data_IF_103623011515
#
_entry.id   IF_103623011515
#
_cell.length_a   1.000
_cell.length_b   1.000
_cell.length_c   1.000
_cell.angle_alpha   90.00
_cell.angle_beta   90.00
_cell.angle_gamma   90.00
#
_symmetry.space_group_name_H-M   'P 1'
#
loop_
_entity.id
_entity.type
_entity.pdbx_description
1 polymer ?
#
# COMPACT_ATOMS: atom_id res chain seq x y z
N UNK A 1 39.45 -35.60 -50.83
CA UNK A 1 37.97 -36.00 -50.64
C UNK A 1 38.05 -35.58 -49.00
N UNK A 2 37.45 -33.88 -48.99
CA UNK A 2 37.27 -33.47 -47.58
C UNK A 2 35.39 -33.03 -47.23
N UNK A 3 35.10 -33.56 -46.40
CA UNK A 3 33.81 -33.34 -45.69
C UNK A 3 33.96 -32.23 -44.27
N UNK A 4 33.77 -31.31 -44.26
CA UNK A 4 34.06 -30.39 -43.45
C UNK A 4 32.43 -30.28 -42.64
N UNK A 5 32.06 -31.00 -41.49
CA UNK A 5 30.74 -30.88 -40.85
C UNK A 5 30.49 -29.68 -40.28
N UNK A 6 29.83 -28.51 -40.02
CA UNK A 6 30.10 -27.68 -39.54
C UNK A 6 28.43 -27.97 -38.17
N UNK A 7 28.94 -28.20 -37.31
CA UNK A 7 28.21 -28.39 -36.18
C UNK A 7 27.64 -27.23 -35.44
N UNK A 8 26.25 -26.84 -35.85
CA UNK A 8 25.42 -25.72 -35.68
C UNK A 8 25.30 -25.76 -33.66
N UNK A 9 26.11 -24.99 -33.03
CA UNK A 9 25.61 -25.07 -31.88
C UNK A 9 24.46 -23.98 -31.67
N UNK A 10 23.06 -24.92 -30.86
CA UNK A 10 22.44 -24.06 -30.52
C UNK A 10 22.70 -23.62 -29.16
N UNK A 11 23.02 -21.96 -28.86
CA UNK A 11 23.35 -21.73 -27.31
C UNK A 11 21.60 -21.28 -26.94
N UNK A 12 20.77 -22.62 -26.24
CA UNK A 12 19.62 -21.92 -25.27
C UNK A 12 20.29 -21.09 -24.10
N UNK A 13 20.13 -19.64 -24.46
CA UNK A 13 19.83 -19.00 -23.34
C UNK A 13 18.93 -19.05 -22.26
N UNK A 14 18.89 -19.36 -21.85
CA UNK A 14 18.37 -19.06 -20.52
C UNK A 14 17.67 -17.92 -19.76
N UNK A 15 17.12 -17.43 -20.28
CA UNK A 15 16.51 -15.90 -19.33
C UNK A 15 16.04 -16.29 -18.32
N UNK A 16 16.50 -16.51 -17.12
CA UNK A 16 15.70 -16.16 -15.86
C UNK A 16 15.01 -15.04 -15.28
N UNK A 17 14.10 -15.11 -15.74
CA UNK A 17 12.84 -13.80 -15.67
C UNK A 17 12.38 -14.11 -14.04
N UNK A 18 12.95 -13.18 -13.22
CA UNK A 18 12.57 -12.78 -11.93
C UNK A 18 11.29 -12.23 -12.33
N UNK A 19 10.09 -12.81 -11.44
CA UNK A 19 8.33 -12.24 -11.31
C UNK A 19 9.22 -11.48 -10.05
N UNK A 20 8.46 -10.06 -10.23
CA UNK A 20 8.17 -9.45 -9.22
C UNK A 20 6.75 -9.40 -8.76
N UNK A 21 6.75 -9.94 -7.55
CA UNK A 21 5.39 -9.68 -7.05
C UNK A 21 5.86 -8.89 -5.96
N UNK A 22 4.43 -7.81 -6.37
CA UNK A 22 4.31 -6.74 -5.38
C UNK A 22 3.88 -7.29 -4.05
N UNK A 23 4.87 -7.19 -3.21
CA UNK A 23 4.92 -7.53 -1.87
C UNK A 23 3.94 -6.49 -1.14
N UNK A 24 2.54 -7.19 -0.76
CA UNK A 24 1.69 -6.09 0.75
C UNK A 24 3.18 -5.38 1.63
N UNK A 25 2.89 -4.45 1.84
CA UNK A 25 3.76 -3.62 3.10
C UNK A 25 2.21 -3.88 4.13
N UNK A 26 3.21 -3.76 4.98
CA UNK A 26 2.62 -3.32 6.41
C UNK A 26 3.01 -2.04 7.25
N UNK A 27 2.29 -1.02 7.30
CA UNK A 27 2.60 0.25 8.15
C UNK A 27 2.01 0.26 9.11
N UNK A 28 2.34 0.43 10.59
CA UNK A 28 2.05 0.60 11.83
C UNK A 28 2.17 2.14 12.31
N UNK A 29 1.33 2.96 12.12
CA UNK A 29 1.67 4.34 12.49
C UNK A 29 1.12 4.45 13.77
N UNK A 30 2.11 4.94 14.83
CA UNK A 30 1.62 4.99 16.32
C UNK A 30 1.34 6.32 16.40
N UNK A 31 0.25 6.44 17.01
CA UNK A 31 -0.47 7.73 17.21
C UNK A 31 0.31 8.81 18.29
N UNK A 32 1.16 8.47 18.49
CA UNK A 32 1.81 9.41 19.76
C UNK A 32 3.28 10.18 18.75
N UNK A 33 3.73 8.91 18.05
CA UNK A 33 5.40 9.25 17.46
C UNK A 33 5.22 9.41 16.26
N UNK A 34 4.47 9.49 15.58
CA UNK A 34 4.54 9.13 13.90
C UNK A 34 3.04 10.70 13.30
N UNK A 35 4.03 11.81 13.26
CA UNK A 35 2.80 12.72 12.48
C UNK A 35 3.86 13.07 11.30
N UNK A 36 3.03 14.47 11.29
CA UNK A 36 3.29 14.97 9.64
C UNK A 36 5.30 15.29 9.39
N UNK A 37 5.59 15.50 10.57
CA UNK A 37 7.16 15.85 10.84
C UNK A 37 7.80 14.28 11.29
N UNK A 38 7.06 13.48 11.87
CA UNK A 38 7.76 12.42 11.74
C UNK A 38 7.21 11.34 11.15
N UNK A 39 6.67 10.99 9.83
CA UNK A 39 5.99 10.02 9.21
C UNK A 39 6.51 8.93 8.99
N UNK A 40 5.38 7.28 8.88
CA UNK A 40 6.13 5.90 8.19
C UNK A 40 6.19 6.50 6.39
N UNK A 41 7.40 6.66 6.10
CA UNK A 41 8.02 6.33 4.75
C UNK A 41 8.10 5.58 4.06
N UNK A 42 7.42 5.23 2.98
CA UNK A 42 7.39 3.75 2.15
C UNK A 42 7.93 4.58 0.72
N UNK A 43 8.93 3.90 0.15
CA UNK A 43 9.45 3.90 -1.03
C UNK A 43 8.70 3.02 -2.16
N UNK A 44 7.74 3.59 -2.88
CA UNK A 44 7.11 2.78 -3.50
C UNK A 44 7.33 3.21 -5.24
N UNK A 45 7.50 2.13 -6.43
CA UNK A 45 7.35 2.22 -7.75
C UNK A 45 5.90 2.97 -8.35
N UNK A 46 6.27 2.94 -9.71
CA UNK A 46 4.81 3.54 -10.38
C UNK A 46 3.81 2.62 -10.23
N UNK A 47 2.78 3.18 -10.11
CA UNK A 47 1.72 2.08 -9.87
C UNK A 47 0.05 2.32 -9.13
N UNK A 48 -0.66 1.34 -9.28
CA UNK A 48 -1.86 1.71 -8.40
C UNK A 48 -1.68 0.93 -7.21
N UNK A 49 -2.16 1.14 -6.29
CA UNK A 49 -1.76 0.70 -4.46
C UNK A 49 -3.09 0.89 -3.85
N UNK A 50 -3.87 0.08 -3.69
CA UNK A 50 -4.76 0.23 -2.22
C UNK A 50 -3.99 0.33 -0.61
N UNK A 51 -4.66 1.15 -0.11
CA UNK A 51 -4.47 1.32 1.07
C UNK A 51 -5.73 1.25 2.11
N UNK A 52 -5.41 -0.65 3.07
CA UNK A 52 -6.60 -1.05 3.22
C UNK A 52 -6.03 -1.10 4.93
N UNK A 53 -6.76 -0.39 6.13
CA UNK A 53 -6.68 -0.54 7.11
C UNK A 53 -6.86 -2.42 7.72
N UNK A 54 -6.37 -2.48 8.78
CA UNK A 54 -6.03 -3.80 9.02
C UNK A 54 -6.25 -3.35 10.69
N UNK A 55 -6.29 -5.16 11.45
CA UNK A 55 -6.13 -5.18 12.48
C UNK A 55 -4.87 -5.96 12.98
N UNK A 56 -4.77 -5.95 14.40
CA UNK A 56 -3.79 -7.20 15.05
C UNK A 56 -4.06 -8.49 14.35
N UNK A 57 -5.47 -8.99 14.33
CA UNK A 57 -5.44 -10.11 13.84
C UNK A 57 -5.07 -10.26 12.33
N UNK A 58 -4.59 -9.12 11.56
CA UNK A 58 -4.27 -9.49 9.88
C UNK A 58 -2.78 -9.33 9.85
N UNK A 59 -2.20 -8.92 11.04
CA UNK A 59 -0.80 -9.36 10.97
C UNK A 59 0.02 -7.40 11.30
N UNK A 60 -1.15 -6.49 11.53
CA UNK A 60 -1.01 -5.00 12.15
C UNK A 60 -0.45 -4.47 13.61
N UNK A 61 -0.61 -3.95 14.29
CA UNK A 61 0.39 -4.15 15.83
C UNK A 61 -0.91 -2.57 16.24
N UNK A 62 -1.41 -2.41 15.73
CA UNK A 62 -3.15 -1.32 15.91
C UNK A 62 -4.06 -1.76 15.27
N UNK A 63 -5.28 -1.89 15.71
CA UNK A 63 -6.99 -1.50 15.47
C UNK A 63 -7.21 -0.42 15.02
N UNK A 64 -7.00 0.56 16.07
CA UNK A 64 -7.65 2.30 16.04
C UNK A 64 -6.53 2.99 17.03
N UNK A 65 -7.08 4.35 16.99
CA UNK A 65 -6.24 5.20 18.15
C UNK A 65 -7.31 5.85 18.89
N UNK A 66 -6.89 6.61 19.98
CA UNK A 66 -7.97 7.73 20.47
C UNK A 66 -7.06 8.64 21.02
N UNK A 67 -7.63 9.98 20.24
CA UNK A 67 -7.00 11.21 20.84
C UNK A 67 -7.74 12.00 22.35
N UNK A 68 -7.76 11.37 23.29
CA UNK A 68 -8.53 12.16 24.22
C UNK A 68 -7.89 10.86 25.73
N UNK A 69 -7.47 12.05 26.56
CA UNK A 69 -6.77 11.41 27.79
C UNK A 69 -6.63 10.35 28.30
N UNK A 70 -5.28 9.79 27.39
CA UNK A 70 -5.53 7.96 27.50
C UNK A 70 -6.06 6.92 27.21
N UNK A 71 -7.00 7.32 26.15
CA UNK A 71 -8.46 6.39 25.74
C UNK A 71 -9.64 6.53 26.42
N UNK A 72 -10.04 7.61 26.64
CA UNK A 72 -11.34 8.20 26.90
C UNK A 72 -12.35 7.78 25.71
N UNK A 73 -13.46 7.48 26.43
CA UNK A 73 -14.65 7.57 25.82
C UNK A 73 -16.02 7.59 26.49
N UNK A 74 -16.44 8.51 26.10
CA UNK A 74 -17.60 9.39 26.20
C UNK A 74 -18.74 8.95 25.24
N UNK A 75 -19.79 9.77 25.77
CA UNK A 75 -21.38 10.30 25.04
C UNK A 75 -21.31 8.88 23.78
N UNK A 76 -21.49 7.87 23.84
CA UNK A 76 -21.76 6.82 22.45
C UNK A 76 -22.87 6.93 23.00
N UNK A 77 -23.75 6.50 21.29
CA UNK A 77 -24.81 5.92 21.57
C UNK A 77 -25.05 4.36 21.71
N UNK A 78 -26.58 3.77 21.86
CA UNK A 78 -26.65 2.05 22.68
C UNK A 78 -25.78 1.29 21.54
N UNK A 79 -24.81 1.43 20.49
CA UNK A 79 -24.63 0.97 19.49
C UNK A 79 -22.96 1.16 19.55
N UNK A 80 -22.70 2.27 20.35
CA UNK A 80 -20.97 2.57 20.94
C UNK A 80 -20.34 3.32 19.41
N UNK A 81 -21.78 3.78 18.87
CA UNK A 81 -21.03 4.70 17.44
C UNK A 81 -21.53 6.22 18.36
N UNK A 82 -20.82 7.84 17.37
CA UNK A 82 -21.56 8.70 17.71
C UNK A 82 -20.80 9.19 19.09
N UNK A 83 -19.56 9.13 19.18
CA UNK A 83 -19.01 8.85 20.36
C UNK A 83 -18.58 10.16 20.78
N UNK A 84 -18.87 11.24 21.75
CA UNK A 84 -18.09 12.64 21.91
C UNK A 84 -16.33 12.47 22.08
N UNK A 85 -16.09 10.97 22.82
CA UNK A 85 -14.88 11.06 22.79
C UNK A 85 -14.72 9.55 22.66
N UNK A 86 -13.78 9.07 21.77
CA UNK A 86 -13.58 7.69 21.28
C UNK A 86 -12.56 7.05 20.42
N UNK A 87 -12.72 5.98 20.01
CA UNK A 87 -11.61 5.26 19.03
C UNK A 87 -11.82 5.94 17.67
N UNK A 88 -10.82 6.28 16.76
CA UNK A 88 -10.72 6.35 15.33
C UNK A 88 -10.17 5.99 14.83
N UNK A 89 -10.41 5.34 13.61
CA UNK A 89 -9.90 4.92 12.32
C UNK A 89 -9.53 6.40 11.56
N UNK A 90 -9.15 6.92 11.53
CA UNK A 90 -8.69 8.16 10.91
C UNK A 90 -7.04 8.62 10.56
N UNK A 91 -6.43 8.55 9.51
CA UNK A 91 -4.79 8.72 8.86
C UNK A 91 -5.06 10.05 7.96
N UNK A 92 -3.55 10.08 7.81
CA UNK A 92 -2.88 10.47 6.26
C UNK A 92 -2.17 9.90 5.49
N UNK A 93 -1.94 10.50 4.34
CA UNK A 93 -1.18 10.25 3.70
C UNK A 93 -0.96 11.17 3.02
N UNK A 94 0.51 11.63 2.28
CA UNK A 94 0.63 12.05 1.27
C UNK A 94 2.08 11.64 0.63
N UNK A 95 2.08 12.40 -0.93
CA UNK A 95 3.28 12.11 -1.70
C UNK A 95 3.71 13.46 -2.45
N UNK A 96 4.40 13.54 -2.92
CA UNK A 96 4.87 15.03 -4.22
C UNK A 96 4.34 14.82 -5.39
N UNK A 97 4.12 13.61 -5.83
CA UNK A 97 2.80 13.59 -6.79
C UNK A 97 0.97 14.05 -6.75
N UNK A 98 0.13 14.03 -5.30
CA UNK A 98 -0.80 14.08 -5.20
C UNK A 98 -1.18 15.10 -3.82
N UNK A 99 -0.19 15.41 -3.11
CA UNK A 99 -0.51 16.17 -1.31
C UNK A 99 -0.66 15.27 -0.98
N UNK A 100 -1.07 16.07 0.25
CA UNK A 100 -1.84 15.26 1.57
C UNK A 100 -3.17 14.40 1.04
N UNK A 101 -4.01 13.77 1.61
CA UNK A 101 -5.23 13.17 1.68
C UNK A 101 -5.41 12.43 2.85
N UNK A 102 -6.69 12.86 3.36
CA UNK A 102 -7.31 12.82 4.88
C UNK A 102 -8.01 11.97 4.83
N UNK A 103 -8.28 10.38 5.51
CA UNK A 103 -9.02 9.41 5.36
C UNK A 103 -9.79 9.12 6.80
N UNK A 104 -10.95 9.43 6.84
CA UNK A 104 -11.98 9.77 7.58
C UNK A 104 -13.31 9.39 7.25
N UNK A 105 -13.72 8.35 7.95
CA UNK A 105 -15.50 8.23 7.88
C UNK A 105 -16.21 9.51 8.95
N UNK A 106 -15.40 10.14 10.04
CA UNK A 106 -16.49 11.47 10.79
C UNK A 106 -16.99 10.95 11.98
N UNK A 107 -16.56 9.79 12.21
CA UNK A 107 -17.09 9.14 13.69
C UNK A 107 -15.94 9.08 14.64
N UNK A 108 -16.27 8.43 15.69
CA UNK A 108 -16.27 8.16 17.03
C UNK A 108 -16.56 6.85 17.46
N UNK A 109 -16.00 5.93 18.01
CA UNK A 109 -16.30 4.42 18.54
C UNK A 109 -15.78 3.66 19.60
N UNK A 110 -16.97 3.46 20.89
CA UNK A 110 -16.48 2.87 21.98
C UNK A 110 -15.48 2.34 22.30
N UNK A 111 -15.14 1.17 21.13
CA UNK A 111 -13.76 0.03 21.35
C UNK A 111 -12.79 0.56 19.67
N UNK A 112 -11.44 -0.04 19.92
CA UNK A 112 -10.64 0.02 18.60
C UNK A 112 -11.33 -0.87 17.60
N UNK A 113 -11.86 -1.84 17.92
CA UNK A 113 -12.36 -2.86 17.01
C UNK A 113 -13.35 -2.30 16.16
N UNK A 114 -14.81 -2.00 16.92
CA UNK A 114 -15.45 -1.10 16.34
C UNK A 114 -15.11 -0.04 15.29
N UNK A 115 -13.99 1.10 15.93
CA UNK A 115 -13.27 1.83 14.96
C UNK A 115 -12.89 1.32 13.60
N UNK A 116 -12.23 0.28 13.75
CA UNK A 116 -11.35 -1.03 12.69
C UNK A 116 -12.75 -1.30 11.95
N UNK A 117 -13.93 -1.74 12.08
CA UNK A 117 -14.63 -2.16 11.78
C UNK A 117 -15.41 -1.60 10.57
N UNK A 118 -15.54 0.11 11.15
CA UNK A 118 -15.92 1.13 10.32
C UNK A 118 -15.34 1.93 9.09
N UNK A 119 -13.97 1.24 9.35
CA UNK A 119 -12.90 2.07 8.80
C UNK A 119 -13.31 2.62 7.37
N UNK A 120 -12.20 3.22 6.63
CA UNK A 120 -12.78 3.29 4.83
C UNK A 120 -10.80 3.22 4.34
N UNK A 121 -11.46 2.11 3.09
CA UNK A 121 -10.37 2.57 2.62
C UNK A 121 -9.57 3.43 1.47
N UNK A 122 -8.82 3.56 1.19
CA UNK A 122 -8.56 4.26 0.21
C UNK A 122 -7.90 3.89 -1.15
N UNK A 123 -7.41 4.68 -2.07
CA UNK A 123 -6.46 4.28 -3.26
C UNK A 123 -5.45 5.40 -3.74
N UNK A 124 -4.56 4.95 -4.58
CA UNK A 124 -4.18 6.06 -5.50
C UNK A 124 -3.14 5.20 -6.43
N UNK A 125 -2.48 6.28 -7.35
CA UNK A 125 -1.80 5.99 -8.21
C UNK A 125 -0.43 7.13 -8.27
N UNK A 126 0.57 5.83 -8.76
CA UNK A 126 2.02 6.95 -8.60
C UNK A 126 2.50 7.01 -10.21
N UNK A 127 2.68 7.75 -10.86
CA UNK A 127 3.33 7.85 -12.26
C UNK A 127 4.63 7.78 -12.42
N UNK A 128 5.65 7.83 -11.23
CA UNK A 128 6.76 7.43 -11.25
C UNK A 128 7.39 6.88 -9.62
N UNK A 129 8.10 6.38 -9.66
CA UNK A 129 8.83 6.01 -8.13
C UNK A 129 8.92 6.93 -7.33
N UNK A 130 7.79 6.62 -6.34
CA UNK A 130 8.18 8.32 -5.21
C UNK A 130 7.49 7.52 -3.77
N UNK A 131 7.94 8.07 -2.60
CA UNK A 131 7.46 8.12 -1.52
C UNK A 131 6.05 8.88 -1.05
N UNK A 132 5.97 7.54 -0.10
CA UNK A 132 4.21 8.14 0.23
C UNK A 132 4.59 7.87 1.82
N UNK A 133 4.26 9.06 2.77
CA UNK A 133 4.43 8.98 4.05
C UNK A 133 2.80 9.13 4.19
N UNK A 134 3.18 8.29 5.55
CA UNK A 134 2.11 7.94 6.49
C UNK A 134 2.17 8.44 7.78
N UNK A 135 1.16 9.09 8.31
CA UNK A 135 1.07 9.66 9.87
C UNK A 135 -0.56 9.62 10.37
N UNK A 136 -1.02 10.57 12.04
CA UNK A 136 -2.05 10.77 11.99
C UNK A 136 -1.95 12.64 12.45
N UNK A 137 -2.19 13.38 12.55
CA UNK A 137 -2.42 14.76 12.79
C UNK A 137 -3.75 14.81 14.07
N UNK A 138 -3.01 15.20 15.12
CA UNK A 138 -3.81 14.99 16.30
C UNK A 138 -3.18 16.75 16.88
N UNK A 139 -3.82 18.05 17.00
CA UNK A 139 -3.93 19.09 17.64
C UNK A 139 -3.05 19.67 16.54
N UNK A 140 -2.91 20.83 16.34
CA UNK A 140 -1.29 21.86 15.58
C UNK A 140 0.03 21.23 15.93
N UNK A 141 0.49 20.39 14.69
CA UNK A 141 1.68 19.68 14.47
C UNK A 141 2.06 18.80 15.36
N UNK A 142 1.25 18.12 15.81
CA UNK A 142 1.26 16.93 16.83
C UNK A 142 1.51 17.04 18.28
N UNK A 143 1.43 18.54 18.55
CA UNK A 143 0.96 18.82 20.10
C UNK A 143 0.62 18.42 21.19
N UNK A 144 -1.14 17.72 20.43
CA UNK A 144 -1.73 17.17 21.39
C UNK A 144 -1.37 15.53 21.51
N UNK A 145 -0.42 15.02 20.93
CA UNK A 145 -0.23 13.63 20.47
C UNK A 145 0.21 12.73 21.58
N UNK A 146 0.75 13.87 23.25
CA UNK A 146 0.70 13.07 24.22
C UNK A 146 -0.02 12.32 24.86
N UNK A 147 -1.54 12.84 25.07
CA UNK A 147 -2.30 11.88 25.60
C UNK A 147 -3.17 10.61 24.19
N UNK A 148 -2.64 10.44 23.64
CA UNK A 148 -2.74 9.60 22.25
C UNK A 148 -2.64 8.32 22.71
N UNK A 149 -3.72 7.16 22.94
CA UNK A 149 -3.22 6.13 22.55
C UNK A 149 -3.73 5.18 21.46
N UNK A 150 -3.09 3.47 21.25
CA UNK A 150 -3.12 2.80 20.25
C UNK A 150 -2.61 3.50 18.59
N UNK A 151 -3.25 3.37 17.71
CA UNK A 151 -2.09 3.43 16.62
C UNK A 151 -3.32 3.09 14.97
N UNK A 152 -2.87 3.30 14.10
CA UNK A 152 -3.36 2.40 12.99
C UNK A 152 -2.21 1.55 12.19
N UNK A 153 -2.91 0.37 11.74
CA UNK A 153 -2.16 -0.56 10.80
C UNK A 153 -2.72 -0.22 9.59
N UNK A 154 -1.81 -0.29 8.33
CA UNK A 154 -2.41 0.06 7.15
C UNK A 154 -1.76 -1.34 6.27
N UNK A 155 -2.41 -2.05 5.35
CA UNK A 155 -1.84 -3.10 4.26
C UNK A 155 -1.97 -1.97 2.95
N UNK A 156 -0.57 -1.59 2.76
CA UNK A 156 -0.55 -1.40 1.06
C UNK A 156 -0.10 -2.07 0.44
N UNK A 157 -0.81 -2.21 -1.07
CA UNK A 157 -0.67 -3.75 -2.02
C UNK A 157 -0.89 -2.48 -2.96
N UNK A 158 -0.40 -3.11 -4.00
CA UNK A 158 -0.43 -3.01 -4.74
C UNK A 158 -1.56 -4.15 -5.64
N UNK A 159 -2.64 -3.63 -6.72
CA UNK A 159 -3.58 -4.59 -7.28
C UNK A 159 -3.34 -5.58 -8.16
N UNK A 160 -2.47 -5.02 -9.28
CA UNK A 160 -2.02 -5.51 -10.61
C UNK A 160 -0.89 -6.04 -10.36
N UNK A 161 -0.47 -7.30 -10.58
CA UNK A 161 0.69 -8.45 -10.70
C UNK A 161 0.83 -7.43 -12.42
N UNK A 162 1.54 -6.73 -13.17
CA UNK A 162 2.31 -7.00 -14.45
C UNK A 162 1.84 -7.53 -15.38
N UNK A 163 1.03 -7.83 -16.27
CA UNK A 163 -0.01 -8.84 -16.47
C UNK A 163 1.52 -9.46 -17.66
N UNK A 164 1.64 -10.71 -17.49
CA UNK A 164 2.52 -11.46 -18.26
C UNK A 164 1.95 -11.41 -19.74
N UNK A 165 0.98 -10.62 -20.08
CA UNK A 165 0.52 -10.00 -21.43
C UNK A 165 1.53 -9.21 -22.35
N UNK A 166 2.28 -8.56 -21.51
CA UNK A 166 3.33 -7.76 -22.37
C UNK A 166 4.73 -8.82 -22.84
N UNK A 167 4.72 -10.00 -21.97
CA UNK A 167 6.04 -10.83 -22.46
C UNK A 167 5.08 -11.51 -23.75
N UNK A 168 4.06 -11.74 -23.56
CA UNK A 168 3.39 -12.69 -24.48
C UNK A 168 3.29 -11.61 -25.64
N UNK A 169 2.97 -10.33 -25.74
CA UNK A 169 2.99 -9.34 -27.29
C UNK A 169 4.39 -9.40 -27.46
N UNK A 170 5.23 -9.46 -26.97
CA UNK A 170 7.21 -9.29 -27.45
C UNK A 170 7.71 -10.51 -28.03
N UNK A 171 6.90 -11.69 -27.14
CA UNK A 171 7.39 -12.93 -27.70
C UNK A 171 6.44 -13.30 -29.14
N UNK A 172 4.80 -13.13 -29.06
CA UNK A 172 4.63 -12.88 -30.25
C UNK A 172 4.97 -12.27 -31.48
N UNK A 173 5.19 -11.16 -31.15
CA UNK A 173 6.05 -10.13 -32.29
C UNK A 173 7.08 -11.04 -32.73
N UNK A 174 7.92 -11.34 -32.07
CA UNK A 174 9.83 -12.05 -32.37
C UNK A 174 8.60 -13.42 -33.30
N UNK A 175 7.80 -13.91 -32.55
CA UNK A 175 7.77 -15.15 -33.21
C UNK A 175 6.77 -15.27 -34.95
N UNK A 176 6.67 -13.60 -34.96
CA UNK A 176 5.87 -13.37 -36.44
C UNK A 176 6.72 -12.80 -36.90
N UNK A 177 8.09 -12.00 -36.54
CA UNK A 177 9.05 -11.66 -37.20
C UNK A 177 9.97 -13.07 -37.89
N UNK A 178 10.09 -13.87 -36.47
CA UNK A 178 11.03 -15.32 -37.56
C UNK A 178 10.36 -16.11 -38.80
N UNK A 179 8.87 -16.19 -38.71
CA UNK A 179 7.94 -16.84 -39.45
C UNK A 179 7.73 -16.53 -40.63
N UNK A 180 7.59 -14.74 -40.74
CA UNK A 180 7.84 -14.17 -41.91
C UNK A 180 9.22 -14.26 -43.01
N UNK A 181 10.56 -14.67 -42.18
CA UNK A 181 11.49 -14.60 -42.45
C UNK A 181 11.81 -15.76 -43.24
N UNK A 182 11.36 -16.57 -43.18
CA UNK A 182 11.46 -17.82 -43.57
C UNK A 182 10.75 -18.12 -44.80
N UNK A 183 9.98 -17.67 -44.95
CA UNK A 183 8.96 -17.42 -45.97
C UNK A 183 9.35 -16.93 -47.20
N UNK A 184 10.59 -15.63 -47.49
CA UNK A 184 11.44 -15.11 -48.89
C UNK A 184 12.59 -15.21 -48.94
N UNK A 185 12.65 -16.66 -48.58
CA UNK A 185 13.96 -17.30 -48.60
C UNK A 185 13.96 -18.46 -49.87
#
# INVERSE_FOLDING_TARGET
MSIIKYGLTIVVASMIFATRFASAAIVNINSRINNESNPISLLLDAGAYDVTPIGITDGGVYDAWNAWNGGQVTGCNSSGENCSTGWLNWYYFASSEFGEVSIWDGDRYASPSLALANSISASFTLTSSATVNFYIIDGTNGSAAWDNVGGISLKVASPVPLPNALYLFISGAVGLATIKRRKNK
#
